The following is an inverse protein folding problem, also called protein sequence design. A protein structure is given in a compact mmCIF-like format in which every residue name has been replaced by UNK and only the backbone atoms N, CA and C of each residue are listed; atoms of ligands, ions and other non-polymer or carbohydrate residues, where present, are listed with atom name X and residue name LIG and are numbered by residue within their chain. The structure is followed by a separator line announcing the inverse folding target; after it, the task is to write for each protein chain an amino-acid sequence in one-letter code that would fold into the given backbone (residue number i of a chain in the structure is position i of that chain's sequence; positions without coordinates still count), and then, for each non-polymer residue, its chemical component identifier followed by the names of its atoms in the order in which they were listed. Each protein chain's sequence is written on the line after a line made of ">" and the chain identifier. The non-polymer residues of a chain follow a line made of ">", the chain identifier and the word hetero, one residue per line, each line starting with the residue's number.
data_IF_299644867238
#
_entry.id   IF_299644867238
#
_cell.length_a   1.000
_cell.length_b   1.000
_cell.length_c   1.000
_cell.angle_alpha   90.00
_cell.angle_beta   90.00
_cell.angle_gamma   90.00
#
_symmetry.space_group_name_H-M   'P 1'
#
loop_
_entity.id
_entity.type
_entity.pdbx_description
1 polymer ?
#
# COMPACT_ATOMS: atom_id res chain seq x y z
N UNK A 1 27.57 -1.16 5.26
CA UNK A 1 27.31 0.14 4.91
C UNK A 1 27.61 0.38 3.20
N UNK A 2 27.28 0.21 2.45
CA UNK A 2 27.93 0.94 0.86
C UNK A 2 28.27 2.67 1.34
N UNK A 3 27.06 2.94 1.37
CA UNK A 3 27.44 4.52 1.45
C UNK A 3 25.75 4.89 2.48
N UNK A 4 25.89 6.47 2.90
CA UNK A 4 24.75 6.88 3.56
C UNK A 4 24.59 8.38 3.35
N UNK A 5 23.82 8.96 2.49
CA UNK A 5 23.44 10.06 2.01
C UNK A 5 22.16 10.91 3.09
N UNK A 6 22.86 12.14 3.76
CA UNK A 6 22.12 13.20 4.49
C UNK A 6 21.58 14.16 3.31
N UNK A 7 20.47 14.48 3.36
CA UNK A 7 19.82 15.46 2.21
C UNK A 7 19.91 16.55 3.24
N UNK A 8 19.85 17.77 2.88
CA UNK A 8 20.14 19.28 2.82
C UNK A 8 18.65 19.56 2.77
N UNK A 9 18.06 20.18 3.91
CA UNK A 9 16.98 21.15 3.91
C UNK A 9 16.88 22.31 3.50
N UNK A 10 15.93 22.72 2.64
CA UNK A 10 15.99 24.60 2.83
C UNK A 10 14.27 24.72 3.69
N UNK A 11 13.75 23.79 4.09
CA UNK A 11 12.24 23.78 5.33
C UNK A 11 12.83 24.80 6.30
N UNK A 12 11.93 25.83 6.71
CA UNK A 12 11.68 26.25 8.12
C UNK A 12 9.92 25.82 8.47
N UNK A 13 9.70 25.43 9.35
CA UNK A 13 8.65 25.22 9.94
C UNK A 13 8.18 26.54 10.55
N UNK A 14 6.76 26.97 9.82
CA UNK A 14 6.20 28.06 9.69
C UNK A 14 5.21 28.55 11.20
N UNK A 15 5.08 28.73 11.77
CA UNK A 15 4.90 29.66 12.93
C UNK A 15 3.24 28.71 12.99
N UNK A 16 2.85 27.88 14.15
CA UNK A 16 1.30 27.38 13.88
C UNK A 16 1.45 26.04 12.80
N UNK A 17 2.62 25.63 11.86
CA UNK A 17 2.94 25.02 10.95
C UNK A 17 2.66 22.96 11.60
N UNK A 18 1.88 22.11 10.76
CA UNK A 18 2.08 21.08 11.58
C UNK A 18 3.20 20.09 11.15
N UNK A 19 4.09 20.91 11.84
CA UNK A 19 5.74 19.81 11.56
C UNK A 19 6.36 19.18 13.14
N UNK A 20 7.05 17.93 12.73
CA UNK A 20 8.00 17.45 14.15
C UNK A 20 7.20 16.76 14.45
N UNK A 21 6.27 15.82 14.51
CA UNK A 21 4.66 14.98 14.97
C UNK A 21 4.91 13.63 14.22
N UNK A 22 4.77 12.67 15.15
CA UNK A 22 4.53 11.65 14.89
C UNK A 22 4.12 11.12 13.56
N UNK A 23 2.92 11.58 12.84
CA UNK A 23 2.46 11.57 11.58
C UNK A 23 2.75 12.49 10.91
N UNK A 24 3.47 13.04 10.45
CA UNK A 24 4.41 13.89 10.00
C UNK A 24 5.76 14.43 10.12
N UNK A 25 6.65 13.04 10.05
CA UNK A 25 7.92 13.14 10.63
C UNK A 25 8.61 13.95 9.72
N UNK A 26 9.91 14.58 10.25
CA UNK A 26 10.95 15.68 9.97
C UNK A 26 11.49 15.02 9.12
N UNK A 27 11.30 13.99 7.64
CA UNK A 27 12.03 13.27 7.67
C UNK A 27 11.79 12.40 6.19
N UNK A 28 12.31 11.47 5.36
CA UNK A 28 11.70 10.45 4.29
C UNK A 28 11.00 9.70 4.89
N UNK A 29 9.47 10.07 4.10
CA UNK A 29 8.68 9.29 4.18
C UNK A 29 8.39 8.33 3.14
N UNK A 30 8.53 8.78 1.46
CA UNK A 30 8.15 7.72 0.78
C UNK A 30 9.35 6.67 0.45
N UNK A 31 8.94 5.56 0.05
CA UNK A 31 10.36 5.04 -0.71
C UNK A 31 10.18 5.16 -2.08
N UNK A 32 12.01 5.02 -2.13
CA UNK A 32 12.49 5.59 -3.68
C UNK A 32 11.71 5.09 -4.60
N UNK A 33 12.03 5.39 -5.65
CA UNK A 33 11.92 4.45 -7.16
C UNK A 33 13.11 4.17 -7.30
N UNK A 34 13.35 3.16 -8.25
CA UNK A 34 14.36 2.68 -9.22
C UNK A 34 14.21 2.47 -10.72
N UNK A 35 15.35 3.64 -11.56
CA UNK A 35 15.18 2.97 -13.14
C UNK A 35 16.34 2.48 -13.22
N UNK A 36 15.70 1.52 -13.67
CA UNK A 36 17.23 0.63 -14.67
C UNK A 36 17.47 1.39 -15.71
N UNK A 37 18.68 1.76 -15.84
CA UNK A 37 19.14 2.25 -17.29
C UNK A 37 20.21 1.64 -17.84
N UNK A 38 20.75 0.35 -17.67
CA UNK A 38 21.27 -0.10 -17.98
C UNK A 38 21.25 -1.93 -17.41
N UNK A 39 21.86 -2.60 -17.87
CA UNK A 39 22.17 -3.95 -17.00
C UNK A 39 22.94 -3.57 -15.76
N UNK A 40 22.63 -3.81 -15.04
CA UNK A 40 23.43 -3.30 -14.00
C UNK A 40 23.66 -2.15 -13.29
N UNK A 41 22.87 -1.36 -13.85
CA UNK A 41 22.88 0.47 -13.95
C UNK A 41 21.41 0.94 -12.76
N UNK A 42 21.36 1.23 -12.13
CA UNK A 42 20.40 1.53 -11.51
C UNK A 42 20.40 3.24 -10.71
N UNK A 43 19.18 4.16 -11.02
CA UNK A 43 19.23 5.48 -10.74
C UNK A 43 17.94 5.41 -9.60
N UNK A 44 18.10 5.75 -8.51
CA UNK A 44 17.49 6.36 -7.21
C UNK A 44 17.13 7.47 -7.54
N UNK A 45 15.56 7.61 -7.59
CA UNK A 45 14.79 8.71 -7.35
C UNK A 45 14.28 8.89 -6.01
N UNK A 46 14.62 10.06 -4.82
CA UNK A 46 14.12 9.67 -3.94
C UNK A 46 13.22 11.17 -3.48
N UNK A 47 12.38 11.54 -2.19
CA UNK A 47 11.83 12.70 -2.15
C UNK A 47 12.57 13.11 -0.90
N UNK A 48 13.32 14.21 -1.02
CA UNK A 48 13.63 15.01 0.57
C UNK A 48 12.69 15.66 1.12
N UNK A 49 12.98 15.57 2.19
CA UNK A 49 11.80 16.29 3.56
C UNK A 49 11.19 18.11 2.89
N UNK A 50 12.15 18.73 2.29
CA UNK A 50 12.02 19.36 1.94
C UNK A 50 11.00 19.66 0.51
N UNK A 51 10.53 18.85 -0.27
CA UNK A 51 9.99 18.38 -1.45
C UNK A 51 10.43 18.22 -2.50
N UNK A 52 11.84 18.28 -2.34
CA UNK A 52 12.45 18.68 -3.73
C UNK A 52 12.87 16.53 -4.19
N UNK A 53 12.72 16.44 -5.69
CA UNK A 53 13.42 15.23 -6.10
C UNK A 53 15.00 15.22 -5.78
N UNK A 54 15.38 14.06 -5.64
CA UNK A 54 17.09 13.54 -5.32
C UNK A 54 17.08 13.08 -6.62
N UNK A 55 17.88 12.88 -7.34
CA UNK A 55 18.79 11.82 -8.17
C UNK A 55 19.62 11.10 -7.84
N UNK A 56 20.05 9.95 -7.79
CA UNK A 56 21.10 9.37 -6.72
C UNK A 56 21.74 8.50 -7.86
N UNK A 57 22.82 7.99 -7.86
CA UNK A 57 23.64 6.58 -8.53
C UNK A 57 23.54 5.64 -7.28
N UNK A 58 22.67 4.63 -7.86
CA UNK A 58 22.56 3.70 -6.75
C UNK A 58 23.80 2.98 -6.11
N UNK A 59 24.93 2.83 -6.93
CA UNK A 59 26.23 2.34 -6.51
C UNK A 59 26.79 3.16 -5.52
N UNK A 60 26.80 4.69 -6.02
CA UNK A 60 27.84 5.72 -4.97
C UNK A 60 27.05 6.52 -3.93
N UNK A 61 25.80 6.81 -4.07
CA UNK A 61 24.48 7.64 -3.58
C UNK A 61 25.16 8.65 -3.71
N UNK A 62 25.92 8.88 -4.73
CA UNK A 62 26.26 10.59 -5.61
C UNK A 62 24.70 10.81 -6.08
N UNK A 63 24.64 12.06 -6.08
CA UNK A 63 23.70 13.06 -6.56
C UNK A 63 23.80 13.27 -8.22
N UNK A 64 23.45 12.81 -9.48
CA UNK A 64 23.63 12.57 -10.67
C UNK A 64 23.27 14.13 -11.02
N UNK A 65 22.27 15.10 -10.82
CA UNK A 65 21.68 16.11 -10.98
C UNK A 65 21.41 17.07 -10.10
N UNK A 66 21.36 18.37 -9.70
CA UNK A 66 20.77 19.15 -8.84
C UNK A 66 19.29 18.65 -8.47
N UNK A 67 19.13 18.92 -7.05
CA UNK A 67 18.03 18.66 -6.71
C UNK A 67 16.84 19.83 -7.21
N UNK A 68 15.58 19.22 -7.93
CA UNK A 68 14.43 19.74 -8.45
C UNK A 68 13.20 19.74 -7.87
N UNK A 69 12.65 20.74 -7.67
CA UNK A 69 11.28 21.31 -7.25
C UNK A 69 10.26 20.01 -7.77
N UNK A 70 9.60 19.59 -6.84
CA UNK A 70 8.71 18.62 -7.48
C UNK A 70 7.01 18.56 -6.07
N UNK A 71 7.58 18.98 -4.84
CA UNK A 71 6.07 19.27 -4.08
C UNK A 71 6.42 19.92 -2.81
N UNK A 72 5.58 20.53 -2.28
CA UNK A 72 5.63 21.61 -1.15
C UNK A 72 6.27 20.87 -0.16
N UNK A 73 7.69 21.83 0.63
CA UNK A 73 8.10 20.58 1.88
C UNK A 73 7.07 20.39 2.99
N UNK A 74 7.68 19.91 3.71
CA UNK A 74 6.90 18.91 4.91
C UNK A 74 5.50 17.80 4.37
N UNK A 75 5.68 18.00 2.91
CA UNK A 75 4.11 17.13 2.56
C UNK A 75 3.96 15.77 2.43
N UNK A 76 5.13 15.26 3.05
CA UNK A 76 4.77 13.81 3.49
C UNK A 76 4.44 13.01 2.18
N UNK A 77 5.49 12.65 0.83
CA UNK A 77 4.82 11.48 0.15
C UNK A 77 4.57 10.26 0.80
N UNK A 78 3.60 9.68 0.12
CA UNK A 78 4.23 8.67 0.31
C UNK A 78 4.85 7.63 -1.02
N UNK A 79 4.98 6.05 -0.90
CA UNK A 79 6.28 5.62 -2.02
C UNK A 79 6.01 5.96 -3.29
N UNK A 80 7.08 6.19 -4.40
CA UNK A 80 6.72 6.83 -5.44
C UNK A 80 7.06 5.55 -6.55
N UNK A 81 6.02 5.77 -7.42
CA UNK A 81 5.48 5.12 -8.97
C UNK A 81 6.47 5.75 -10.01
N UNK A 82 7.31 5.15 -10.55
CA UNK A 82 7.74 5.53 -12.11
C UNK A 82 7.35 4.59 -13.12
N UNK A 83 6.84 5.69 -14.16
CA UNK A 83 5.98 4.49 -14.93
C UNK A 83 6.00 5.64 -16.42
N UNK A 84 6.63 5.03 -17.34
CA UNK A 84 7.06 5.64 -18.74
C UNK A 84 7.29 7.01 -18.43
N UNK A 85 8.36 7.21 -17.94
CA UNK A 85 9.18 8.54 -17.63
C UNK A 85 8.50 9.67 -16.84
N UNK A 86 7.15 9.15 -16.04
CA UNK A 86 6.84 10.11 -15.12
C UNK A 86 6.65 9.34 -13.60
N UNK A 87 7.24 10.56 -12.97
CA UNK A 87 7.12 9.68 -11.45
C UNK A 87 5.50 10.48 -11.11
N UNK A 88 5.40 9.44 -9.86
CA UNK A 88 3.82 9.70 -9.02
C UNK A 88 3.72 9.33 -7.67
N UNK A 89 3.29 10.51 -6.91
CA UNK A 89 3.21 9.94 -5.56
C UNK A 89 1.76 10.86 -5.24
N UNK A 90 1.28 10.66 -4.30
CA UNK A 90 0.40 11.18 -3.33
C UNK A 90 0.67 11.56 -1.23
N UNK A 91 0.27 12.60 -0.67
CA UNK A 91 0.40 13.18 0.40
C UNK A 91 -1.04 12.90 0.94
N UNK A 92 -0.51 12.92 2.52
CA UNK A 92 -1.39 12.64 2.88
C UNK A 92 -1.41 13.57 5.17
N UNK A 93 -2.14 13.55 5.29
CA UNK A 93 -2.05 14.18 6.88
C UNK A 93 -2.10 15.75 7.25
N UNK A 94 -1.91 16.50 5.38
CA UNK A 94 -2.12 17.76 5.73
C UNK A 94 -0.67 18.75 6.38
N UNK A 95 0.37 17.62 6.04
CA UNK A 95 1.25 18.12 6.45
C UNK A 95 2.25 19.58 6.00
N UNK A 96 3.08 19.90 7.16
CA UNK A 96 3.00 21.91 6.56
C UNK A 96 2.73 22.44 6.37
N UNK A 97 0.72 22.00 6.84
CA UNK A 97 -0.12 22.74 6.41
C UNK A 97 -0.54 22.96 4.81
N UNK A 98 -0.03 22.02 3.80
CA UNK A 98 -0.70 21.75 2.58
C UNK A 98 -1.67 20.98 2.26
N UNK A 99 -1.95 20.90 1.15
CA UNK A 99 -3.31 20.12 0.75
C UNK A 99 -2.75 18.50 0.26
N UNK A 100 -3.34 17.80 0.72
CA UNK A 100 -3.22 16.35 0.28
C UNK A 100 -3.58 15.85 -1.41
N UNK A 101 -2.37 15.85 -1.82
CA UNK A 101 -2.47 16.00 -3.50
C UNK A 101 -2.14 14.91 -4.02
N UNK A 102 -2.48 14.43 -5.47
CA UNK A 102 -1.86 13.67 -6.30
C UNK A 102 -0.24 15.01 -6.80
N UNK A 103 0.41 13.92 -7.22
CA UNK A 103 1.69 14.53 -7.73
C UNK A 103 2.05 13.69 -8.44
N UNK A 104 3.30 14.48 -9.52
CA UNK A 104 3.68 13.66 -10.89
C UNK A 104 4.71 14.80 -11.25
N UNK A 105 6.41 14.15 -11.89
CA UNK A 105 7.16 15.18 -12.13
C UNK A 105 7.31 14.27 -13.32
N UNK A 106 7.73 14.66 -14.73
CA UNK A 106 7.87 14.13 -15.96
C UNK A 106 9.14 14.33 -16.32
N UNK A 107 10.09 13.09 -16.17
CA UNK A 107 11.48 12.88 -16.03
C UNK A 107 12.23 13.85 -17.53
N UNK A 108 11.28 13.81 -18.34
CA UNK A 108 11.43 14.65 -19.86
C UNK A 108 11.57 15.93 -20.15
N UNK A 109 10.55 16.49 -18.96
CA UNK A 109 10.02 17.89 -19.75
C UNK A 109 10.83 18.99 -18.20
N UNK A 110 10.73 17.77 -17.11
CA UNK A 110 11.02 18.70 -15.60
C UNK A 110 9.99 19.45 -14.81
N UNK A 111 8.67 18.87 -15.50
CA UNK A 111 7.34 19.52 -15.44
C UNK A 111 6.76 19.00 -14.15
N UNK A 112 5.79 19.09 -13.44
CA UNK A 112 5.25 18.56 -12.14
C UNK A 112 3.89 18.93 -12.27
N UNK A 113 2.87 18.40 -12.25
CA UNK A 113 2.20 17.94 -12.53
C UNK A 113 1.12 17.65 -10.77
N UNK A 114 -0.05 18.55 -10.66
CA UNK A 114 -0.73 18.55 -9.45
C UNK A 114 -2.06 17.99 -9.53
N UNK A 115 -2.93 17.33 -8.38
CA UNK A 115 -4.35 17.44 -8.33
C UNK A 115 -5.22 17.37 -7.13
N UNK A 116 -5.49 18.18 -6.85
CA UNK A 116 -6.21 17.79 -5.51
C UNK A 116 -7.82 17.53 -5.53
N UNK A 117 -8.02 16.23 -4.21
CA UNK A 117 -9.40 16.04 -4.18
C UNK A 117 -10.56 16.93 -3.34
N UNK A 118 -9.74 17.77 -3.08
CA UNK A 118 -10.70 18.41 -1.67
C UNK A 118 -10.92 17.38 -0.56
N UNK A 119 -10.53 16.06 -0.15
CA UNK A 119 -10.40 15.84 0.65
C UNK A 119 -9.44 15.17 1.64
N UNK A 120 -9.77 14.05 2.41
CA UNK A 120 -8.62 13.93 3.64
C UNK A 120 -7.02 13.23 3.29
N UNK A 121 -6.15 12.47 4.10
CA UNK A 121 -5.24 12.18 3.09
C UNK A 121 -5.50 11.12 2.26
N UNK A 122 -4.73 10.85 1.26
CA UNK A 122 -4.65 9.76 0.54
C UNK A 122 -3.39 8.89 0.63
N UNK A 123 -3.48 7.89 1.43
CA UNK A 123 -2.63 6.95 2.12
C UNK A 123 -2.43 5.17 1.49
N UNK A 124 -1.75 5.75 0.18
CA UNK A 124 -1.61 4.21 -0.89
C UNK A 124 -0.01 3.78 -0.47
N UNK A 125 0.32 2.98 0.93
CA UNK A 125 1.30 2.91 1.80
C UNK A 125 2.48 2.57 0.60
N UNK A 126 2.29 1.55 -0.55
CA UNK A 126 3.05 1.52 -1.52
C UNK A 126 2.84 1.76 -3.24
N UNK A 127 2.35 3.34 -3.06
CA UNK A 127 2.45 4.64 -3.54
C UNK A 127 1.08 4.34 -4.78
N UNK A 128 0.46 5.47 -5.32
CA UNK A 128 -0.82 5.25 -6.44
C UNK A 128 -0.69 3.90 -7.52
N UNK A 129 -1.35 3.40 -7.73
CA UNK A 129 -1.40 2.62 -8.44
C UNK A 129 -1.47 2.98 -9.98
N UNK A 130 -0.84 2.59 -10.97
CA UNK A 130 -0.88 3.58 -12.43
C UNK A 130 -1.35 2.18 -13.40
N UNK A 131 -2.76 2.49 -13.93
CA UNK A 131 -3.36 1.73 -14.91
C UNK A 131 -2.91 1.73 -16.37
N UNK A 132 -2.67 0.55 -16.97
CA UNK A 132 -2.51 0.63 -18.38
C UNK A 132 -2.64 2.18 -19.54
N UNK A 133 -3.76 2.92 -19.30
CA UNK A 133 -3.11 3.81 -20.08
C UNK A 133 -3.01 5.21 -19.74
N UNK A 134 -2.39 5.01 -18.53
CA UNK A 134 -1.59 5.76 -17.40
C UNK A 134 -2.14 6.56 -16.62
N UNK A 135 -3.65 6.11 -15.87
CA UNK A 135 -4.52 6.77 -15.13
C UNK A 135 -4.04 6.52 -13.78
N UNK A 136 -3.92 7.32 -12.41
CA UNK A 136 -2.78 6.74 -11.53
C UNK A 136 -4.13 6.96 -10.09
N UNK A 137 -4.19 6.00 -9.64
CA UNK A 137 -5.15 6.01 -8.48
C UNK A 137 -4.80 5.50 -7.35
N UNK A 138 -5.20 6.61 -6.24
CA UNK A 138 -5.43 6.55 -5.36
C UNK A 138 -6.38 6.86 -4.18
N UNK A 139 -7.15 6.20 -3.22
CA UNK A 139 -8.09 5.77 -2.02
C UNK A 139 -7.50 7.38 -1.27
N UNK A 140 -8.98 8.10 -1.04
CA UNK A 140 -8.88 8.78 0.26
C UNK A 140 -9.61 8.54 1.59
N UNK A 141 -9.29 9.35 2.52
CA UNK A 141 -9.83 9.01 3.79
C UNK A 141 -10.90 10.19 4.20
N UNK A 142 -11.00 10.36 5.72
CA UNK A 142 -11.44 11.18 6.32
C UNK A 142 -11.47 12.62 5.36
N UNK A 143 -13.00 13.01 4.35
CA UNK A 143 -13.60 14.29 3.59
C UNK A 143 -14.68 13.62 3.65
N UNK A 144 -15.78 15.30 2.79
CA UNK A 144 -16.62 14.83 2.34
C UNK A 144 -16.70 14.15 1.30
N UNK A 145 -18.06 13.61 0.88
CA UNK A 145 -18.35 13.55 -0.47
C UNK A 145 -19.78 14.16 -0.96
N UNK A 146 -18.96 14.95 -1.80
CA UNK A 146 -19.53 16.05 -2.77
C UNK A 146 -18.90 16.54 -3.84
N UNK A 147 -19.01 15.08 -4.93
CA UNK A 147 -18.14 15.27 -6.18
C UNK A 147 -18.61 16.82 -7.09
N UNK A 148 -19.97 17.46 -7.15
CA UNK A 148 -20.46 18.84 -7.74
C UNK A 148 -19.28 20.05 -7.15
N UNK A 149 -18.74 19.51 -5.86
CA UNK A 149 -17.75 20.84 -5.93
C UNK A 149 -16.21 20.37 -5.17
N UNK A 150 -15.45 19.13 -6.13
CA UNK A 150 -15.23 18.19 -6.58
C UNK A 150 -13.91 17.80 -4.80
N UNK A 151 -15.01 17.53 -4.16
CA UNK A 151 -14.65 17.07 -2.77
C UNK A 151 -14.85 15.70 -2.38
N UNK A 152 -13.95 14.51 -3.02
CA UNK A 152 -13.84 13.32 -2.72
C UNK A 152 -13.33 12.48 -1.71
N UNK A 153 -14.05 12.70 -0.25
CA UNK A 153 -13.55 11.55 0.33
C UNK A 153 -13.90 10.05 0.47
N UNK A 154 -13.96 9.45 1.39
CA UNK A 154 -13.65 8.24 1.16
C UNK A 154 -14.13 7.63 -0.12
N UNK A 155 -12.95 7.50 -1.11
CA UNK A 155 -13.39 7.45 -2.75
C UNK A 155 -11.20 6.74 -3.01
N UNK A 156 -12.22 6.30 -3.96
CA UNK A 156 -10.44 5.52 -5.55
C UNK A 156 -11.11 7.16 -6.23
N UNK A 157 -9.87 7.86 -6.50
CA UNK A 157 -9.93 8.67 -6.90
C UNK A 157 -8.76 8.64 -8.71
N UNK A 158 -8.76 8.81 -9.59
CA UNK A 158 -8.34 8.17 -10.85
C UNK A 158 -8.08 9.72 -11.83
N UNK A 159 -6.58 10.19 -11.40
CA UNK A 159 -6.26 11.24 -12.38
C UNK A 159 -5.49 10.79 -13.56
N UNK A 160 -5.06 11.37 -14.57
CA UNK A 160 -3.96 11.12 -15.22
C UNK A 160 -3.35 12.52 -16.00
N UNK A 161 -1.85 12.35 -16.22
CA UNK A 161 -1.31 13.31 -16.79
C UNK A 161 -1.45 13.94 -18.28
N UNK A 162 -2.17 15.11 -18.68
CA UNK A 162 -2.32 15.83 -19.57
C UNK A 162 -0.75 15.96 -20.39
N UNK A 163 -0.87 15.51 -21.37
CA UNK A 163 0.28 14.96 -22.18
C UNK A 163 0.67 16.30 -22.69
N UNK A 164 0.12 17.66 -23.12
CA UNK A 164 1.06 18.55 -23.39
C UNK A 164 1.08 19.74 -22.37
N UNK A 165 0.00 19.85 -21.84
CA UNK A 165 0.68 20.64 -20.50
C UNK A 165 1.02 20.19 -18.89
N UNK A 166 1.63 18.54 -18.85
CA UNK A 166 1.88 17.91 -17.67
C UNK A 166 1.05 17.91 -16.60
N UNK A 167 -0.54 19.06 -16.81
CA UNK A 167 -0.94 19.00 -15.18
C UNK A 167 -1.72 17.35 -15.15
N UNK A 168 -2.55 17.19 -13.36
CA UNK A 168 -3.12 15.93 -13.61
C UNK A 168 -4.62 16.32 -13.92
N UNK A 169 -5.31 15.70 -14.39
CA UNK A 169 -6.44 16.00 -14.45
C UNK A 169 -7.47 14.97 -14.38
N UNK A 170 -8.05 15.30 -13.06
CA UNK A 170 -9.61 14.04 -12.98
C UNK A 170 -9.96 13.58 -14.01
N UNK A 171 -9.96 12.31 -13.90
CA UNK A 171 -10.60 11.13 -15.06
C UNK A 171 -11.70 10.46 -14.51
N UNK A 172 -11.78 10.14 -13.27
CA UNK A 172 -12.94 9.44 -13.04
C UNK A 172 -12.96 9.01 -11.23
N UNK A 173 -13.51 8.61 -10.84
CA UNK A 173 -13.98 8.06 -9.83
C UNK A 173 -14.69 7.17 -9.06
N UNK A 174 -14.52 6.76 -7.72
CA UNK A 174 -15.79 6.10 -7.06
C UNK A 174 -15.54 6.19 -5.58
N UNK A 175 -16.99 6.14 -4.94
CA UNK A 175 -17.15 6.37 -3.42
C UNK A 175 -18.40 5.20 -3.36
N UNK A 176 -18.00 4.34 -2.37
CA UNK A 176 -18.82 3.14 -1.55
C UNK A 176 -20.55 4.02 -1.17
N UNK A 177 -21.31 3.71 -1.98
CA UNK A 177 -22.82 3.72 -1.02
C UNK A 177 -22.94 4.76 0.00
N UNK A 178 -22.43 3.77 1.46
CA UNK A 178 -22.09 3.79 2.76
C UNK A 178 -20.62 4.96 2.80
N UNK A 179 -20.09 5.77 2.07
CA UNK A 179 -19.26 7.18 2.01
C UNK A 179 -19.19 8.08 3.39
N UNK A 180 -20.38 8.43 3.65
CA UNK A 180 -21.16 8.97 4.60
C UNK A 180 -20.71 8.60 5.77
N UNK A 181 -20.97 7.53 6.49
CA UNK A 181 -21.28 7.04 6.98
C UNK A 181 -19.39 6.19 7.43
N UNK A 182 -19.14 5.79 6.59
CA UNK A 182 -17.62 5.56 6.94
C UNK A 182 -16.84 6.48 7.01
N UNK A 183 -16.89 7.92 6.44
CA UNK A 183 -16.22 9.23 7.10
C UNK A 183 -16.85 9.49 8.47
N UNK A 184 -18.02 9.10 9.07
CA UNK A 184 -18.28 9.27 10.83
C UNK A 184 -17.56 8.44 11.02
N UNK A 185 -17.31 7.29 11.10
CA UNK A 185 -16.81 5.93 11.63
C UNK A 185 -15.59 6.15 11.64
N UNK A 186 -14.64 6.98 10.56
CA UNK A 186 -13.06 7.11 10.57
C UNK A 186 -13.25 5.52 10.04
N UNK A 187 -13.82 5.16 8.88
CA UNK A 187 -13.20 3.92 8.01
C UNK A 187 -12.44 4.28 6.55
N UNK A 188 -12.01 4.93 6.84
CA UNK A 188 -10.44 5.48 5.57
C UNK A 188 -10.87 4.28 4.55
N UNK A 189 -11.18 4.72 3.06
CA UNK A 189 -10.95 4.34 1.74
C UNK A 189 -9.18 4.61 1.41
N UNK A 190 -8.14 3.76 2.22
CA UNK A 190 -7.22 4.43 1.17
C UNK A 190 -5.63 3.25 1.33
N UNK A 191 -5.92 2.07 1.26
CA UNK A 191 -5.37 1.33 0.34
C UNK A 191 -4.79 1.21 -0.57
N UNK A 192 -3.21 0.80 -0.37
CA UNK A 192 -2.92 0.50 -2.17
C UNK A 192 -3.41 -0.48 -2.91
N UNK A 193 -3.83 -0.01 -3.92
CA UNK A 193 -4.87 -0.94 -4.56
C UNK A 193 -4.10 -1.28 -6.00
N UNK A 194 -3.87 -2.94 -6.14
CA UNK A 194 -3.08 -3.43 -6.91
C UNK A 194 -4.43 -3.53 -8.24
N UNK A 195 -3.59 -3.72 -9.49
CA UNK A 195 -4.62 -3.42 -11.35
C UNK A 195 -4.13 -4.91 -11.36
N UNK A 196 -5.18 -5.18 -12.08
CA UNK A 196 -4.90 -5.97 -12.96
C UNK A 196 -5.55 -6.27 -14.16
N UNK A 197 -4.91 -7.29 -14.86
CA UNK A 197 -5.95 -7.36 -16.68
C UNK A 197 -6.17 -8.72 -16.06
N UNK A 198 -7.76 -9.15 -16.50
CA UNK A 198 -8.70 -10.55 -16.18
C UNK A 198 -9.70 -10.14 -17.76
N UNK A 199 -9.34 -11.59 -17.85
CA UNK A 199 -10.05 -11.46 -19.37
C UNK A 199 -10.22 -9.92 -20.27
N UNK A 200 -9.37 -9.92 -20.78
CA UNK A 200 -8.95 -8.81 -21.20
C UNK A 200 -9.62 -7.49 -20.79
N UNK A 201 -10.05 -6.91 -19.99
CA UNK A 201 -10.13 -6.08 -18.93
C UNK A 201 -9.06 -5.85 -17.66
N UNK A 202 -9.54 -4.57 -17.58
CA UNK A 202 -8.35 -3.93 -16.41
C UNK A 202 -9.01 -3.63 -15.22
N UNK A 203 -8.71 -4.07 -14.29
CA UNK A 203 -9.86 -3.96 -13.26
C UNK A 203 -8.77 -3.28 -11.64
N UNK A 204 -9.42 -2.86 -11.33
CA UNK A 204 -8.70 -2.28 -9.62
C UNK A 204 -9.52 -2.86 -8.18
N UNK A 205 -8.48 -3.27 -7.25
CA UNK A 205 -9.20 -3.50 -6.36
C UNK A 205 -8.65 -3.04 -4.74
N UNK A 206 -9.71 -2.65 -4.23
CA UNK A 206 -9.72 -1.95 -3.26
C UNK A 206 -10.29 -2.04 -1.86
N UNK A 207 -9.65 -1.50 -0.66
CA UNK A 207 -10.11 -1.76 0.49
C UNK A 207 -10.35 -0.70 1.24
N UNK A 208 -10.72 -0.71 2.71
CA UNK A 208 -10.75 0.10 3.79
C UNK A 208 -11.01 -0.27 5.07
N UNK A 209 -10.56 0.33 6.03
CA UNK A 209 -10.85 0.61 7.12
C UNK A 209 -12.40 -0.50 7.41
N UNK A 210 -12.91 -0.21 6.95
CA UNK A 210 -14.72 -1.06 7.07
C UNK A 210 -14.21 -2.88 6.92
N UNK A 211 -12.92 -3.19 6.35
CA UNK A 211 -12.35 -4.27 5.54
C UNK A 211 -13.47 -5.16 5.01
N UNK A 212 -13.76 -4.31 3.77
CA UNK A 212 -14.22 -5.03 2.92
C UNK A 212 -13.70 -4.94 1.37
N UNK A 213 -13.73 -5.57 0.53
CA UNK A 213 -13.28 -5.33 -0.86
C UNK A 213 -13.94 -4.89 -1.90
N UNK A 214 -13.58 -3.70 -3.18
CA UNK A 214 -14.29 -3.46 -4.00
C UNK A 214 -13.22 -3.61 -5.20
N UNK A 215 -14.12 -4.48 -6.06
CA UNK A 215 -13.27 -4.87 -7.44
C UNK A 215 -13.81 -3.51 -8.35
N UNK A 216 -13.16 -2.59 -9.17
CA UNK A 216 -13.62 -1.71 -10.02
C UNK A 216 -12.93 -1.90 -11.12
N UNK A 217 -13.76 -1.80 -12.63
CA UNK A 217 -13.32 -1.61 -13.62
C UNK A 217 -12.67 -0.34 -13.78
N UNK A 218 -11.34 -0.04 -14.16
CA UNK A 218 -10.43 1.16 -14.68
C UNK A 218 -11.03 2.15 -15.58
N UNK A 219 -12.01 1.36 -16.46
CA UNK A 219 -12.66 1.77 -17.56
C UNK A 219 -13.80 2.81 -17.40
N UNK A 220 -14.78 2.56 -16.08
CA UNK A 220 -15.82 3.61 -15.52
C UNK A 220 -15.68 2.82 -14.20
N UNK A 221 -15.07 3.66 -13.29
CA UNK A 221 -14.82 3.38 -11.82
C UNK A 221 -16.58 4.03 -11.34
N UNK A 222 -17.10 2.84 -10.47
CA UNK A 222 -17.92 2.77 -10.20
C UNK A 222 -19.17 2.68 -10.96
N UNK A 223 -19.31 2.67 -12.35
CA UNK A 223 -20.42 2.38 -13.42
C UNK A 223 -20.60 3.72 -13.61
N UNK A 224 -21.99 4.44 -13.93
CA UNK A 224 -22.82 5.69 -14.78
C UNK A 224 -23.10 6.45 -13.10
N UNK A 225 -23.28 6.01 -11.73
CA UNK A 225 -23.36 6.46 -10.78
C UNK A 225 -22.14 6.69 -10.01
N UNK A 226 -20.91 6.23 -10.48
CA UNK A 226 -19.77 6.51 -9.82
C UNK A 226 -19.72 5.53 -7.92
N UNK A 227 -20.62 4.96 -7.87
CA UNK A 227 -20.69 4.44 -6.89
C UNK A 227 -20.94 2.39 -6.70
N UNK A 228 -21.51 1.64 -7.98
CA UNK A 228 -21.87 0.97 -8.04
C UNK A 228 -20.13 0.00 -8.70
N UNK A 229 -19.90 -0.73 -7.77
CA UNK A 229 -18.29 -1.12 -8.26
C UNK A 229 -18.91 -3.15 -9.01
N UNK A 230 -18.17 -3.28 -9.56
CA UNK A 230 -18.17 -4.76 -10.35
C UNK A 230 -18.72 -5.75 -9.50
N UNK A 231 -17.78 -5.58 -8.31
CA UNK A 231 -18.18 -6.53 -7.19
C UNK A 231 -17.90 -6.11 -5.40
N UNK A 232 -18.56 -5.69 -4.82
CA UNK A 232 -18.43 -6.13 -3.16
C UNK A 232 -18.20 -7.38 -2.45
N UNK A 233 -17.39 -7.32 -1.67
CA UNK A 233 -17.21 -9.07 -0.86
C UNK A 233 -18.08 -7.75 0.44
N UNK A 234 -19.04 -9.29 1.41
CA UNK A 234 -19.20 -9.31 2.36
C UNK A 234 -18.01 -8.80 3.16
N UNK A 235 -18.16 -8.31 4.81
CA UNK A 235 -17.24 -7.76 5.68
C UNK A 235 -16.01 -9.50 5.62
N UNK A 236 -14.63 -9.00 5.36
CA UNK A 236 -13.89 -9.87 6.24
C UNK A 236 -13.75 -9.86 7.83
N UNK A 237 -13.57 -8.73 8.16
CA UNK A 237 -12.96 -8.62 9.66
C UNK A 237 -13.69 -7.56 10.21
N UNK A 238 -13.39 -6.45 11.28
CA UNK A 238 -14.18 -5.38 11.94
C UNK A 238 -15.36 -5.08 11.80
N UNK A 239 -15.73 -6.17 12.65
CA UNK A 239 -17.27 -6.43 12.65
C UNK A 239 -17.79 -5.15 13.80
N UNK A 240 -16.71 -5.02 14.74
CA UNK A 240 -17.40 -3.83 15.88
C UNK A 240 -16.95 -2.72 15.00
N UNK A 241 -16.58 -1.91 13.98
CA UNK A 241 -16.69 -1.00 13.38
C UNK A 241 -15.48 0.41 14.14
N UNK A 242 -14.37 -0.41 14.59
CA UNK A 242 -13.33 0.50 15.35
C UNK A 242 -12.05 1.16 14.31
N UNK A 243 -12.16 1.83 14.83
CA UNK A 243 -11.25 2.89 13.43
C UNK A 243 -9.56 2.58 13.49
N UNK A 244 -9.69 1.52 14.39
CA UNK A 244 -8.33 1.28 14.77
C UNK A 244 -7.90 -0.07 13.72
N UNK A 245 -8.72 -0.94 12.97
CA UNK A 245 -8.76 -2.03 13.05
C UNK A 245 -9.49 -1.90 11.37
N UNK A 246 -9.10 -2.76 10.60
CA UNK A 246 -9.06 -3.21 9.55
C UNK A 246 -8.22 -3.27 8.03
N UNK A 247 -8.02 -2.94 7.05
CA UNK A 247 -6.88 -2.64 5.92
C UNK A 247 -6.80 -1.10 6.11
N UNK A 248 -5.18 -1.48 6.60
CA UNK A 248 -4.48 -0.31 6.34
C UNK A 248 -2.96 0.26 5.36
N UNK A 249 -3.01 -1.08 4.63
CA UNK A 249 -1.75 -1.06 4.01
C UNK A 249 -1.88 -1.26 2.36
N UNK A 250 -1.21 -1.82 1.77
CA UNK A 250 -1.69 -2.58 0.48
C UNK A 250 -2.31 -4.32 0.55
N UNK A 251 -2.93 -3.97 -0.66
CA UNK A 251 -2.96 -5.43 -0.96
C UNK A 251 -2.43 -5.68 -2.26
N UNK A 252 -1.72 -7.26 -2.24
CA UNK A 252 -1.13 -8.02 -3.51
C UNK A 252 -1.92 -8.61 -4.68
N UNK A 253 -1.36 -8.70 -5.33
CA UNK A 253 -2.18 -9.86 -6.68
C UNK A 253 -0.92 -10.55 -7.15
N UNK A 254 -1.51 -11.52 -7.89
CA UNK A 254 -0.71 -12.35 -8.49
C UNK A 254 -1.20 -13.42 -9.39
N UNK A 255 -0.62 -13.62 -10.82
CA UNK A 255 -1.19 -14.84 -11.00
C UNK A 255 -0.59 -15.93 -11.33
N UNK A 256 -0.85 -16.96 -10.88
CA UNK A 256 -0.27 -18.44 -10.53
C UNK A 256 -0.50 -18.67 -12.20
N UNK A 257 0.46 -20.23 -12.16
CA UNK A 257 0.73 -20.95 -13.08
C UNK A 257 -0.36 -21.13 -14.23
N UNK A 258 -1.29 -21.51 -13.19
CA UNK A 258 -2.68 -22.20 -14.34
C UNK A 258 -3.43 -20.69 -14.58
N UNK A 259 -2.90 -19.45 -14.93
CA UNK A 259 -3.53 -18.43 -14.91
C UNK A 259 -4.58 -17.86 -14.28
N UNK A 260 -4.54 -18.26 -12.86
CA UNK A 260 -5.84 -18.00 -11.76
C UNK A 260 -5.11 -16.47 -11.50
N UNK A 261 -5.91 -15.42 -11.53
CA UNK A 261 -5.38 -13.99 -10.68
C UNK A 261 -6.35 -14.32 -9.32
N UNK A 262 -5.33 -13.74 -8.28
CA UNK A 262 -5.49 -14.18 -7.26
C UNK A 262 -5.27 -12.41 -6.45
N UNK A 263 -6.16 -12.42 -5.03
CA UNK A 263 -6.03 -10.66 -4.28
C UNK A 263 -5.41 -11.38 -3.10
N UNK A 264 -4.42 -11.04 -2.77
CA UNK A 264 -4.16 -10.86 -1.12
C UNK A 264 -4.73 -9.72 -0.26
N UNK A 265 -5.50 -9.82 0.37
CA UNK A 265 -5.73 -8.81 1.66
C UNK A 265 -5.31 -9.24 2.73
N UNK A 266 -4.13 -8.55 3.60
CA UNK A 266 -3.85 -8.39 4.78
C UNK A 266 -5.06 -7.63 5.57
N UNK A 267 -5.32 -8.01 6.67
CA UNK A 267 -6.36 -6.64 7.90
C UNK A 267 -6.08 -6.92 9.05
N UNK A 268 -6.23 -6.06 9.94
CA UNK A 268 -6.25 -6.13 11.46
C UNK A 268 -7.31 -6.54 11.77
N UNK A 269 -7.46 -6.80 13.22
CA UNK A 269 -8.51 -7.51 14.13
C UNK A 269 -9.10 -8.27 13.77
N UNK A 270 -10.36 -9.10 14.71
CA UNK A 270 -10.42 -10.89 14.59
C UNK A 270 -11.37 -10.49 13.42
N UNK A 271 -11.41 -11.85 12.22
CA UNK A 271 -12.63 -12.19 11.43
C UNK A 271 -13.68 -12.37 11.58
N UNK A 272 -13.92 -11.62 10.75
CA UNK A 272 -15.70 -11.92 10.52
C UNK A 272 -16.43 -12.80 11.12
N UNK A 273 -17.30 -13.01 12.05
CA UNK A 273 -17.92 -14.60 12.06
C UNK A 273 -18.93 -15.13 11.20
N UNK A 274 -19.16 -14.14 10.15
CA UNK A 274 -19.98 -14.85 8.85
C UNK A 274 -18.83 -14.67 7.51
N UNK A 275 -17.55 -14.64 8.01
CA UNK A 275 -16.68 -14.79 6.71
C UNK A 275 -15.73 -16.05 6.63
N UNK A 276 -16.02 -17.03 5.38
CA UNK A 276 -16.14 -18.29 5.72
C UNK A 276 -15.15 -18.73 4.42
N UNK A 277 -13.14 -18.59 4.76
CA UNK A 277 -12.49 -19.32 3.38
C UNK A 277 -12.89 -20.82 3.38
N UNK A 278 -12.57 -21.38 2.53
CA UNK A 278 -12.03 -22.68 1.87
C UNK A 278 -11.13 -23.98 2.44
N UNK A 279 -10.40 -23.10 2.93
CA UNK A 279 -9.19 -23.12 3.77
C UNK A 279 -8.92 -22.39 5.15
N UNK A 280 -8.89 -22.58 6.37
CA UNK A 280 -8.28 -21.59 7.60
C UNK A 280 -7.51 -22.35 8.50
N UNK A 281 -6.43 -21.47 8.56
CA UNK A 281 -5.46 -21.98 9.51
C UNK A 281 -5.67 -21.22 10.83
N UNK A 282 -6.67 -21.67 11.48
CA UNK A 282 -6.53 -21.26 13.07
C UNK A 282 -7.31 -20.44 12.89
N UNK A 283 -7.48 -19.90 14.83
CA UNK A 283 -8.42 -18.84 14.63
C UNK A 283 -7.74 -17.43 14.83
N UNK A 284 -8.53 -16.27 14.00
CA UNK A 284 -7.84 -15.03 13.73
C UNK A 284 -8.41 -13.97 14.49
N UNK A 285 -7.02 -13.61 15.43
CA UNK A 285 -8.34 -12.42 16.42
C UNK A 285 -7.28 -11.24 16.36
N UNK A 286 -6.00 -11.29 15.92
CA UNK A 286 -5.20 -9.91 15.63
C UNK A 286 -4.92 -9.30 14.41
N UNK A 287 -5.43 -10.56 13.34
CA UNK A 287 -5.29 -10.42 11.40
C UNK A 287 -4.79 -11.33 11.23
N UNK A 288 -4.50 -11.08 10.16
CA UNK A 288 -4.51 -12.26 8.35
C UNK A 288 -4.16 -11.51 7.65
N UNK A 289 -3.79 -12.70 6.79
CA UNK A 289 -3.50 -12.58 5.34
C UNK A 289 -4.92 -13.48 4.49
N UNK A 290 -5.58 -12.90 3.95
CA UNK A 290 -6.70 -13.52 2.91
C UNK A 290 -6.74 -13.36 1.84
N UNK A 291 -6.84 -14.35 1.19
CA UNK A 291 -6.68 -15.00 -0.45
C UNK A 291 -8.09 -14.89 -1.09
N UNK A 292 -8.30 -14.23 -2.12
CA UNK A 292 -9.27 -14.37 -3.24
C UNK A 292 -8.84 -14.43 -4.07
N UNK A 293 -9.69 -15.54 -4.83
CA UNK A 293 -9.32 -15.65 -6.56
C UNK A 293 -10.60 -14.69 -7.44
N UNK A 294 -10.08 -14.34 -8.28
CA UNK A 294 -11.17 -13.82 -9.16
C UNK A 294 -11.55 -15.06 -10.13
N UNK A 295 -12.68 -14.74 -10.22
CA UNK A 295 -13.71 -15.59 -11.04
C UNK A 295 -14.74 -15.08 -11.62
N UNK A 296 -15.46 -15.97 -12.64
CA UNK A 296 -16.65 -15.57 -13.20
C UNK A 296 -17.79 -16.44 -12.48
N UNK A 297 -18.93 -15.66 -11.95
CA UNK A 297 -19.96 -16.02 -11.67
C UNK A 297 -21.42 -15.39 -12.32
N UNK A 298 -22.24 -16.17 -13.10
CA UNK A 298 -23.55 -15.08 -13.96
C UNK A 298 -22.70 -13.77 -14.85
N UNK A 299 -21.31 -14.43 -15.52
CA UNK A 299 -21.19 -13.28 -16.45
C UNK A 299 -20.01 -12.29 -15.99
N UNK A 300 -20.02 -12.21 -14.93
CA UNK A 300 -19.12 -10.71 -14.14
C UNK A 300 -18.20 -11.80 -13.22
N UNK A 301 -16.98 -10.53 -12.89
CA UNK A 301 -16.27 -11.40 -12.24
C UNK A 301 -16.40 -10.81 -10.78
N UNK A 302 -16.35 -12.10 -9.60
CA UNK A 302 -16.20 -11.79 -8.62
C UNK A 302 -15.05 -12.53 -7.89
N UNK A 303 -14.68 -11.75 -6.50
CA UNK A 303 -14.13 -12.10 -5.61
C UNK A 303 -14.48 -13.09 -4.44
N UNK A 304 -14.05 -14.82 -5.02
CA UNK A 304 -14.63 -16.26 -4.62
C UNK A 304 -13.58 -15.99 -3.25
N UNK A 305 -13.82 -16.32 -2.42
CA UNK A 305 -12.71 -16.30 -0.91
C UNK A 305 -12.00 -18.05 -0.98
N UNK A 306 -11.03 -18.24 -0.83
CA UNK A 306 -10.08 -19.16 -1.12
C UNK A 306 -9.46 -19.88 0.46
N UNK A 307 -8.86 -19.02 1.10
CA UNK A 307 -7.56 -19.39 2.10
C UNK A 307 -7.49 -18.22 3.09
N UNK A 308 -7.61 -18.12 4.51
CA UNK A 308 -7.20 -17.37 5.14
C UNK A 308 -6.26 -17.77 5.63
N UNK A 309 -5.21 -17.32 5.69
CA UNK A 309 -3.61 -17.34 7.12
C UNK A 309 -3.68 -17.83 8.71
N UNK A 310 -3.11 -18.29 9.10
CA UNK A 310 -2.92 -18.22 10.84
C UNK A 310 -2.97 -16.90 10.86
N UNK A 311 -3.18 -16.38 12.41
CA UNK A 311 -3.30 -15.14 12.86
C UNK A 311 -1.76 -14.94 12.82
N UNK A 312 -1.95 -13.34 12.30
CA UNK A 312 -0.60 -12.21 12.51
C UNK A 312 -1.12 -11.16 13.48
N UNK A 313 -0.41 -11.06 14.25
CA UNK A 313 -0.29 -9.32 14.58
C UNK A 313 0.20 -8.28 13.91
N UNK A 314 -1.23 -8.06 13.31
CA UNK A 314 -0.83 -6.69 12.65
C UNK A 314 -0.57 -6.93 11.20
N UNK A 315 -1.32 -7.91 10.50
CA UNK A 315 -0.75 -8.39 9.34
C UNK A 315 -0.65 -7.25 7.98
N UNK A 316 0.72 -7.17 7.63
CA UNK A 316 0.94 -5.95 7.03
C UNK A 316 1.14 -6.46 5.17
N UNK A 317 1.44 -5.59 4.24
CA UNK A 317 1.59 -5.70 2.67
C UNK A 317 2.38 -7.41 2.67
N UNK A 318 1.87 -8.21 2.12
CA UNK A 318 2.82 -9.45 1.57
C UNK A 318 3.29 -8.96 0.13
N UNK A 319 4.28 -10.37 0.12
CA UNK A 319 4.76 -9.72 -1.19
C UNK A 319 4.98 -11.40 -1.39
N UNK A 320 4.55 -11.74 -3.08
CA UNK A 320 4.36 -12.63 -3.66
C UNK A 320 5.71 -13.27 -4.75
N UNK A 321 5.95 -14.39 -4.49
CA UNK A 321 7.63 -14.64 -5.24
C UNK A 321 7.61 -15.91 -5.57
N UNK A 322 7.67 -17.07 -6.45
CA UNK A 322 7.96 -18.15 -6.47
C UNK A 322 6.67 -19.17 -5.84
N UNK A 323 5.31 -18.67 -5.97
CA UNK A 323 4.63 -19.42 -5.45
C UNK A 323 4.72 -19.48 -4.00
N UNK A 324 5.08 -18.50 -3.48
CA UNK A 324 5.67 -18.43 -1.70
C UNK A 324 4.54 -17.36 -1.35
N UNK A 325 4.03 -16.53 -0.63
CA UNK A 325 3.61 -15.60 -0.14
C UNK A 325 4.55 -15.28 0.94
N UNK A 326 5.07 -13.78 1.26
CA UNK A 326 6.11 -14.13 1.79
C UNK A 326 5.13 -12.38 2.61
N UNK A 327 4.35 -12.66 3.77
CA UNK A 327 3.97 -12.11 4.59
C UNK A 327 4.06 -11.78 6.41
N UNK A 328 3.66 -10.83 6.83
CA UNK A 328 4.51 -10.59 8.24
C UNK A 328 3.43 -10.12 9.43
N UNK A 329 3.38 -10.15 10.68
CA UNK A 329 2.99 -9.42 11.79
C UNK A 329 3.75 -8.28 11.71
N UNK A 330 3.42 -6.97 11.64
CA UNK A 330 4.42 -5.79 11.51
C UNK A 330 4.66 -5.81 13.21
N UNK A 331 4.28 -6.10 14.75
CA UNK A 331 4.17 -5.90 15.98
C UNK A 331 4.07 -4.83 16.36
N UNK A 332 3.75 -3.82 15.35
CA UNK A 332 3.22 -2.51 15.74
C UNK A 332 2.00 -2.22 16.37
N UNK A 333 2.07 -1.57 17.66
CA UNK A 333 0.75 -1.23 18.12
C UNK A 333 -0.08 -0.21 17.00
N UNK A 334 -0.74 -0.48 16.75
CA UNK A 334 -1.78 0.58 16.08
C UNK A 334 -2.76 1.27 16.53
N UNK A 335 -2.65 1.52 18.45
CA UNK A 335 -3.74 1.69 18.87
C UNK A 335 -3.65 3.49 18.80
N UNK A 336 -4.54 4.21 17.53
CA UNK A 336 -4.91 5.42 17.77
C UNK A 336 -6.27 6.05 18.98
N UNK A 337 -5.37 5.75 20.34
CA UNK A 337 -6.18 6.32 21.13
C UNK A 337 -5.37 7.78 21.74
N UNK A 338 -6.43 8.69 22.56
CA UNK A 338 -6.06 9.50 23.25
C UNK A 338 -5.42 9.45 24.88
N UNK A 339 -4.85 9.57 25.24
CA UNK A 339 -4.35 9.45 26.72
C UNK A 339 -5.40 8.73 27.49
N UNK A 340 -5.43 7.52 28.28
CA UNK A 340 -6.29 7.08 28.97
C UNK A 340 -5.72 6.83 30.45
N UNK A 341 -6.75 7.17 31.56
CA UNK A 341 -5.83 6.75 32.40
C UNK A 341 -5.38 4.88 32.40
N UNK A 342 -3.63 5.36 32.31
CA UNK A 342 -3.23 4.28 32.37
C UNK A 342 -1.79 3.35 31.28
N UNK A 343 -2.75 4.26 30.28
CA UNK A 343 -1.95 4.30 28.67
C UNK A 343 -1.32 5.67 28.62
N UNK A 344 0.08 5.84 28.21
CA UNK A 344 1.01 7.00 27.86
C UNK A 344 0.25 7.84 26.61
N UNK A 345 -0.59 6.98 25.69
CA UNK A 345 -1.02 7.58 25.13
C UNK A 345 -0.13 8.21 23.47
N UNK A 346 -0.42 8.27 22.46
CA UNK A 346 0.15 9.15 21.10
C UNK A 346 1.16 8.20 20.85
N UNK A 347 2.86 8.88 20.07
CA UNK A 347 3.54 7.90 19.70
C UNK A 347 4.52 6.82 21.05
N UNK A 348 4.37 7.72 21.92
CA UNK A 348 5.48 7.16 23.39
C UNK A 348 4.34 5.58 23.60
N UNK A 349 3.25 5.43 23.88
CA UNK A 349 2.26 4.81 24.17
C UNK A 349 2.71 3.67 23.28
N UNK A 350 2.91 4.22 21.83
CA UNK A 350 2.20 2.71 20.94
C UNK A 350 3.58 2.28 20.81
N UNK A 351 4.82 3.24 21.30
CA UNK A 351 5.84 2.32 21.08
C UNK A 351 6.06 1.24 22.44
N UNK A 352 5.54 1.98 23.29
CA UNK A 352 5.66 0.99 24.63
C UNK A 352 4.53 -0.32 24.30
N UNK A 353 3.82 -0.43 23.41
CA UNK A 353 2.46 -1.34 22.96
C UNK A 353 3.08 -2.28 22.42
N UNK A 354 4.35 -1.74 21.55
CA UNK A 354 4.56 -2.67 20.07
C UNK A 354 5.50 -3.64 20.71
N UNK A 355 5.41 -4.73 20.02
CA UNK A 355 5.93 -6.04 20.41
C UNK A 355 7.66 -6.30 19.07
N UNK A 356 7.48 -7.48 18.35
CA UNK A 356 8.18 -8.17 17.63
C UNK A 356 7.42 -8.15 16.60
N UNK A 357 8.25 -7.79 14.97
CA UNK A 357 7.48 -8.12 13.81
C UNK A 357 8.09 -9.52 14.00
N UNK A 358 6.74 -10.87 12.74
CA UNK A 358 7.08 -12.25 12.62
C UNK A 358 6.88 -11.91 11.10
N UNK A 359 7.92 -12.62 10.50
CA UNK A 359 7.37 -13.10 9.05
C UNK A 359 7.48 -14.27 8.47
N UNK A 360 6.18 -14.46 7.57
CA UNK A 360 5.75 -15.98 7.65
C UNK A 360 6.14 -15.76 6.18
N UNK A 361 6.29 -17.24 5.61
CA UNK A 361 6.36 -18.00 4.26
C UNK A 361 4.98 -18.19 4.08
N UNK A 362 3.94 -18.25 3.41
CA UNK A 362 2.92 -19.02 3.37
C UNK A 362 2.72 -19.78 1.87
N UNK A 363 2.62 -21.07 1.60
CA UNK A 363 2.14 -21.64 0.30
C UNK A 363 0.82 -20.70 -0.40
N UNK A 364 1.35 -20.20 -1.11
CA UNK A 364 0.18 -19.41 -2.19
C UNK A 364 -1.11 -19.59 -2.74
N UNK A 365 -1.02 -20.67 -2.79
CA UNK A 365 -2.62 -21.54 -3.49
C UNK A 365 -3.68 -21.75 -2.12
N UNK A 366 -2.67 -22.14 -0.76
CA UNK A 366 -3.40 -22.72 -0.02
C UNK A 366 -3.47 -22.09 1.45
N UNK A 367 -2.21 -20.87 1.76
CA UNK A 367 -2.49 -20.21 3.00
C UNK A 367 -1.74 -21.43 4.09
N UNK A 368 -1.05 -22.29 3.57
CA UNK A 368 -0.59 -23.03 4.73
C UNK A 368 0.98 -22.65 5.26
N UNK A 369 1.28 -22.41 6.04
CA UNK A 369 2.66 -21.97 7.05
C UNK A 369 3.74 -22.98 6.62
N UNK A 370 4.54 -22.13 5.72
CA UNK A 370 5.98 -23.06 5.40
C UNK A 370 7.32 -22.81 6.65
N UNK A 371 6.69 -21.74 6.88
CA UNK A 371 7.78 -21.21 7.64
C UNK A 371 7.25 -20.04 8.35
N UNK A 372 7.99 -19.82 9.40
CA UNK A 372 8.01 -18.15 9.84
C UNK A 372 9.29 -18.07 11.12
N UNK A 373 9.52 -16.66 11.01
CA UNK A 373 10.98 -16.31 11.97
C UNK A 373 11.00 -16.60 13.37
N UNK A 374 9.63 -16.73 13.95
CA UNK A 374 9.34 -16.75 15.24
C UNK A 374 9.81 -15.58 16.13
N UNK A 375 10.53 -15.62 17.05
CA UNK A 375 11.20 -14.42 17.66
C UNK A 375 12.96 -14.21 17.48
N UNK A 376 12.98 -14.51 16.18
CA UNK A 376 14.11 -14.42 15.30
C UNK A 376 14.41 -12.71 15.36
N UNK A 377 13.60 -11.78 15.08
CA UNK A 377 13.14 -10.39 14.83
C UNK A 377 13.12 -10.12 15.83
N UNK A 378 13.62 -8.94 16.84
CA UNK A 378 13.35 -8.54 18.18
C UNK A 378 12.71 -7.48 18.58
N UNK A 379 12.49 -6.11 17.23
CA UNK A 379 11.80 -5.68 17.88
C UNK A 379 10.28 -5.43 16.54
N UNK A 380 9.94 -4.26 16.00
CA UNK A 380 8.29 -4.51 15.55
C UNK A 380 8.86 -3.62 13.69
N UNK A 381 8.21 -3.80 12.86
CA UNK A 381 8.08 -2.88 11.87
C UNK A 381 7.09 -1.59 11.73
N UNK A 382 7.79 -0.60 11.45
CA UNK A 382 7.04 0.55 11.25
C UNK A 382 6.58 0.90 9.35
N UNK A 383 5.47 0.55 9.02
CA UNK A 383 5.19 1.16 7.58
C UNK A 383 6.38 0.85 6.29
N UNK A 384 7.24 -0.31 6.35
CA UNK A 384 8.44 -0.67 5.44
C UNK A 384 7.78 -1.82 5.04
N UNK A 385 7.71 -1.85 3.91
CA UNK A 385 7.76 -3.19 2.97
C UNK A 385 8.74 -4.47 2.79
N UNK A 386 8.19 -5.70 2.54
CA UNK A 386 9.02 -6.96 2.08
C UNK A 386 10.31 -6.26 0.98
N UNK A 387 11.65 -6.42 0.98
CA UNK A 387 12.05 -6.76 -0.47
C UNK A 387 12.00 -8.14 -0.68
N UNK A 388 11.91 -8.55 -2.04
CA UNK A 388 12.44 -9.89 -2.09
C UNK A 388 13.31 -10.02 -3.17
N UNK A 389 14.51 -10.75 -3.20
CA UNK A 389 15.44 -10.32 -3.86
C UNK A 389 16.28 -11.90 -3.98
N UNK A 390 17.32 -12.52 -5.11
CA UNK A 390 18.28 -13.51 -5.42
C UNK A 390 17.74 -14.59 -3.93
N UNK A 391 16.08 -15.24 -3.85
CA UNK A 391 16.22 -16.22 -2.94
C UNK A 391 16.11 -15.96 -1.39
N UNK A 392 16.26 -14.42 -1.31
CA UNK A 392 16.05 -13.92 0.08
C UNK A 392 14.76 -12.95 -0.13
N UNK A 393 14.64 -12.77 1.30
CA UNK A 393 13.30 -11.81 1.49
C UNK A 393 14.23 -10.90 3.04
N UNK A 394 13.69 -9.75 2.95
CA UNK A 394 14.44 -8.65 3.64
C UNK A 394 13.38 -8.00 4.54
N UNK A 395 13.46 -7.37 5.82
CA UNK A 395 12.70 -6.96 6.21
C UNK A 395 13.22 -6.09 6.90
N UNK A 396 12.65 -4.54 7.36
CA UNK A 396 13.07 -3.28 8.21
C UNK A 396 12.31 -3.60 9.49
N UNK A 397 13.21 -2.80 10.62
CA UNK A 397 12.91 -2.67 12.10
C UNK A 397 12.71 -1.54 12.23
N UNK A 398 12.16 -1.22 13.15
CA UNK A 398 11.74 0.18 13.87
C UNK A 398 13.19 0.87 14.84
N UNK A 399 13.70 -0.18 15.65
CA UNK A 399 15.07 -0.04 15.57
C UNK A 399 16.00 0.62 15.09
N UNK A 400 16.20 0.25 13.05
CA UNK A 400 16.54 0.51 12.23
C UNK A 400 17.41 -0.83 11.86
N UNK A 401 17.41 -2.07 12.14
CA UNK A 401 17.90 -3.11 12.00
C UNK A 401 17.54 -3.92 10.47
N UNK A 402 18.21 -4.12 10.01
CA UNK A 402 17.38 -5.10 8.46
C UNK A 402 17.93 -6.02 8.46
N UNK A 403 16.55 -7.26 8.53
CA UNK A 403 16.61 -9.17 8.93
C UNK A 403 16.79 -9.17 7.51
N UNK A 404 17.80 -10.21 7.04
CA UNK A 404 17.11 -11.17 5.91
C UNK A 404 16.93 -12.71 6.33
N UNK A 405 16.01 -13.48 5.46
CA UNK A 405 15.72 -14.34 5.52
C UNK A 405 16.18 -14.96 4.07
N UNK A 406 16.44 -16.45 3.86
CA UNK A 406 16.98 -16.73 2.25
C UNK A 406 16.76 -18.66 2.62
N UNK A 407 17.45 -19.06 1.66
CA UNK A 407 17.04 -20.37 1.45
C UNK A 407 17.82 -21.42 2.01
N UNK A 408 18.46 -20.95 3.25
CA UNK A 408 19.03 -21.93 4.21
C UNK A 408 18.05 -22.07 5.21
N UNK A 409 17.46 -20.58 5.59
CA UNK A 409 15.87 -20.66 6.53
C UNK A 409 14.85 -20.73 5.69
N UNK A 410 14.49 -20.83 4.30
CA UNK A 410 13.39 -20.56 3.63
C UNK A 410 12.93 -22.50 2.79
N UNK A 411 11.93 -23.05 3.10
CA UNK A 411 11.53 -23.99 2.27
C UNK A 411 11.67 -23.92 0.93
N UNK A 412 11.88 -24.29 -0.39
CA UNK A 412 12.01 -24.52 -1.62
C UNK A 412 9.99 -24.92 -2.04
N UNK A 413 9.11 -24.27 -2.54
CA UNK A 413 7.89 -24.75 -2.75
C UNK A 413 8.52 -25.92 -4.15
N UNK A 414 7.68 -27.12 -3.67
CA UNK A 414 7.79 -27.97 -4.56
C UNK A 414 7.23 -27.45 -6.09
N UNK A 415 7.88 -27.14 -6.84
CA UNK A 415 7.51 -27.65 -8.33
C UNK A 415 7.90 -28.83 -9.26
N UNK A 416 6.29 -29.26 -9.15
CA UNK A 416 6.32 -30.41 -9.82
C UNK A 416 6.26 -30.72 -10.71
N UNK A 417 7.16 -30.78 -11.72
CA UNK A 417 7.59 -30.71 -13.10
C UNK A 417 7.45 -32.31 -13.57
N UNK A 418 6.32 -32.68 -14.48
CA UNK A 418 5.99 -33.69 -14.57
C UNK A 418 6.80 -33.62 -15.82
N UNK A 419 7.88 -33.72 -16.25
CA UNK A 419 8.33 -34.42 -17.73
C UNK A 419 7.55 -35.49 -17.96
N UNK A 420 7.00 -35.46 -18.92
CA UNK A 420 6.50 -36.91 -19.90
C UNK A 420 7.44 -36.57 -20.77
N UNK A 421 8.67 -37.43 -21.13
CA UNK A 421 9.18 -37.71 -22.45
C UNK A 421 8.69 -39.28 -22.54
N UNK A 422 8.05 -39.01 -23.85
CA UNK A 422 7.52 -40.22 -24.27
C UNK A 422 8.21 -39.99 -25.92
N UNK A 423 8.80 -41.23 -26.01
CA UNK A 423 9.41 -41.50 -27.51
C UNK A 423 11.11 -40.48 -28.27
#
# INVERSE_FOLDING_TARGET
>A
MLWKKKFDSTYQEAPGGRGGGVLCPGGLTATPVLEKTAPGTYIAYAVSWDGRLRKLDVATGEEIEPPALFMPPNGKPYALNLVNGVIYTSTAQGCGGNPNNFYSYDLATKKVGNWAPGSGGLWPRTGPSVGKDGTVYAGSGDGDYLPEQQIYGQAMIGVKQNPQTKALELKDWYAPSNAYWMRKRDLDFNASSPIFDYRGKEYLVSSSKECRLWLLDTSMLGGEDHRTPVYRTPLLCNEEVNFTMGVWGALATWEDANGTRWVLTPFWGPKHRQFKAELEHGQVVYGAVAAFRVQDKLGKPVLTHAWISRDMYMADPPVVANGIVFAYGSGESTTQRWPEPGHVGGAAGRIEESTHAVLYALDARTGEELWSSGDQIASWNHFSGLSVANGRVYIGTYDGILYCFGAASLPSGTTTTSQREAR
#
